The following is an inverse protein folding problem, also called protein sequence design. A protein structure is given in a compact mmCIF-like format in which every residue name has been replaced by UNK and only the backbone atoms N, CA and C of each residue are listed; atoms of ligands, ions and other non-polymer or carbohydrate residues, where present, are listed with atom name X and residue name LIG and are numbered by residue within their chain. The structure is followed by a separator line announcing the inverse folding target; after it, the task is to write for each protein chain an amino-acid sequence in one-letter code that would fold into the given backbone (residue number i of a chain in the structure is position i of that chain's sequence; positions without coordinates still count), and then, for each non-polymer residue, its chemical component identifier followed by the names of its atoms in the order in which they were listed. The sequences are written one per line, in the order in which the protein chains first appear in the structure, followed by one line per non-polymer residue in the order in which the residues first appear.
data_IF_976716707277
#
_entry.id   IF_976716707277
#
_cell.length_a   1.000
_cell.length_b   1.000
_cell.length_c   1.000
_cell.angle_alpha   90.00
_cell.angle_beta   90.00
_cell.angle_gamma   90.00
#
_symmetry.space_group_name_H-M   'P 1'
#
loop_
_entity.id
_entity.type
_entity.pdbx_description
1 polymer ?
#
# COMPACT_ATOMS: atom_id res chain seq x y z
N UNK A 1 -48.94 27.57 -35.45
CA UNK A 1 -48.72 28.80 -35.01
C UNK A 1 -47.88 28.67 -33.51
N UNK A 2 -46.39 28.53 -34.35
CA UNK A 2 -45.26 29.48 -33.97
C UNK A 2 -45.25 29.96 -32.63
N UNK A 3 -43.77 30.15 -32.05
CA UNK A 3 -42.38 29.76 -32.26
C UNK A 3 -41.96 30.58 -31.44
N UNK A 4 -40.80 29.92 -30.86
CA UNK A 4 -39.29 30.43 -30.51
C UNK A 4 -39.58 31.16 -29.12
N UNK A 5 -38.97 31.10 -27.91
CA UNK A 5 -37.80 31.56 -27.53
C UNK A 5 -37.29 31.14 -26.47
N UNK A 6 -35.66 30.42 -26.59
CA UNK A 6 -34.75 30.04 -25.41
C UNK A 6 -33.61 31.41 -25.44
N UNK A 7 -33.47 32.22 -24.26
CA UNK A 7 -32.29 32.02 -23.74
C UNK A 7 -31.30 32.36 -22.65
N UNK A 8 -30.48 31.25 -22.39
CA UNK A 8 -29.29 31.42 -23.04
C UNK A 8 -28.24 31.32 -22.00
N UNK A 9 -27.26 29.92 -22.31
CA UNK A 9 -26.34 29.17 -21.47
C UNK A 9 -25.15 30.03 -21.22
N UNK A 10 -24.38 30.25 -20.23
CA UNK A 10 -23.79 30.95 -20.07
C UNK A 10 -22.48 29.91 -19.89
N UNK A 11 -21.90 30.31 -20.92
CA UNK A 11 -20.50 29.53 -21.22
C UNK A 11 -19.60 29.91 -20.70
N UNK A 12 -19.01 29.21 -19.60
CA UNK A 12 -17.34 29.28 -19.23
C UNK A 12 -16.20 28.59 -19.61
N UNK A 13 -16.33 28.98 -20.51
CA UNK A 13 -14.68 27.94 -21.28
C UNK A 13 -13.60 28.45 -20.00
N UNK A 14 -13.12 27.02 -19.60
CA UNK A 14 -12.32 26.72 -18.83
C UNK A 14 -11.30 25.68 -19.64
N UNK A 15 -10.28 26.86 -20.45
CA UNK A 15 -9.85 26.46 -21.36
C UNK A 15 -8.21 25.22 -20.90
N UNK A 16 -8.57 23.98 -21.85
CA UNK A 16 -7.91 22.88 -21.71
C UNK A 16 -6.63 23.06 -22.25
N UNK A 17 -5.24 23.52 -21.33
CA UNK A 17 -4.19 23.47 -22.18
C UNK A 17 -3.66 21.46 -21.70
N UNK A 18 -3.67 21.75 -23.46
CA UNK A 18 -3.00 20.19 -23.87
C UNK A 18 -1.57 20.68 -23.87
N UNK A 19 -0.40 19.79 -22.95
CA UNK A 19 1.04 20.11 -23.13
C UNK A 19 1.25 19.03 -22.81
N UNK A 20 1.50 17.88 -23.54
CA UNK A 20 2.37 17.44 -24.46
C UNK A 20 3.77 17.19 -23.79
N UNK A 21 3.92 15.49 -23.90
CA UNK A 21 5.21 14.94 -23.17
C UNK A 21 6.12 15.70 -23.94
N UNK A 22 7.24 16.31 -22.72
CA UNK A 22 8.22 16.24 -22.95
C UNK A 22 8.76 15.67 -21.57
N UNK A 23 9.47 14.64 -21.90
CA UNK A 23 10.75 14.22 -21.55
C UNK A 23 11.97 14.89 -21.19
N UNK A 24 12.74 15.79 -20.45
CA UNK A 24 13.31 16.27 -20.46
C UNK A 24 14.75 15.85 -20.23
N UNK A 25 16.03 15.93 -20.90
CA UNK A 25 17.24 15.05 -20.39
C UNK A 25 17.84 15.58 -19.45
N UNK A 26 17.99 14.89 -17.99
CA UNK A 26 18.65 14.99 -17.41
C UNK A 26 20.54 15.67 -18.03
N UNK A 27 20.59 16.88 -17.84
CA UNK A 27 21.97 17.52 -18.42
C UNK A 27 22.73 16.61 -17.12
N UNK A 28 23.93 15.52 -17.79
CA UNK A 28 24.44 15.20 -17.05
C UNK A 28 25.41 16.06 -15.83
N UNK A 29 25.74 16.82 -14.71
CA UNK A 29 26.19 17.50 -14.09
C UNK A 29 27.24 16.25 -13.51
N UNK A 30 28.53 16.53 -14.00
CA UNK A 30 29.75 15.54 -13.41
C UNK A 30 30.23 16.26 -12.16
N UNK A 31 29.81 15.40 -11.13
CA UNK A 31 30.22 15.89 -9.91
C UNK A 31 31.28 15.37 -9.50
N UNK A 32 32.61 16.18 -9.99
CA UNK A 32 33.98 16.02 -9.03
C UNK A 32 33.93 15.70 -8.14
N UNK A 33 34.63 14.41 -8.51
CA UNK A 33 35.09 13.01 -6.46
C UNK A 33 36.64 13.88 -6.24
N UNK A 34 36.58 15.18 -5.38
CA UNK A 34 37.53 15.31 -4.89
C UNK A 34 38.32 13.96 -3.98
N UNK A 35 39.38 13.37 -4.87
CA UNK A 35 40.53 12.24 -4.44
C UNK A 35 40.31 12.56 -2.91
N UNK A 36 40.54 11.90 -1.83
CA UNK A 36 41.38 12.23 -0.54
C UNK A 36 42.97 11.46 -1.09
N UNK A 37 43.69 12.15 -0.85
CA UNK A 37 45.12 11.89 -0.64
C UNK A 37 45.54 10.49 0.52
N UNK A 38 46.14 9.47 -0.02
CA UNK A 38 46.66 8.63 0.95
C UNK A 38 47.78 9.07 1.96
N UNK A 39 47.47 9.28 3.29
CA UNK A 39 48.46 9.55 3.56
C UNK A 39 48.50 8.18 4.25
N UNK A 40 49.69 7.52 4.93
CA UNK A 40 50.31 6.59 4.76
C UNK A 40 50.48 6.30 6.20
N UNK A 41 49.69 4.94 6.37
CA UNK A 41 49.01 4.81 7.78
C UNK A 41 49.16 2.26 8.00
N UNK A 42 50.40 2.10 7.60
CA UNK A 42 50.80 1.29 8.46
C UNK A 42 49.78 -0.27 8.44
N UNK A 43 49.98 -0.82 6.97
CA UNK A 43 49.11 -1.52 7.04
C UNK A 43 49.31 -2.98 7.55
N UNK A 44 50.35 -3.35 8.44
CA UNK A 44 50.47 -5.04 9.23
C UNK A 44 49.32 -4.77 10.46
N UNK A 45 48.88 -4.39 11.07
CA UNK A 45 48.26 -4.48 11.90
C UNK A 45 46.69 -4.37 12.05
N UNK A 46 45.94 -4.25 10.66
CA UNK A 46 44.16 -4.64 10.58
C UNK A 46 43.67 -6.03 9.70
N UNK A 47 45.00 -6.54 8.93
CA UNK A 47 44.46 -7.82 8.51
C UNK A 47 44.04 -9.21 9.49
N UNK A 48 44.88 -9.13 10.49
CA UNK A 48 44.82 -9.88 11.92
C UNK A 48 43.28 -9.65 12.16
N UNK A 49 42.57 -9.16 12.47
CA UNK A 49 41.15 -8.72 12.92
C UNK A 49 40.10 -8.98 12.17
N UNK A 50 40.06 -9.25 10.81
CA UNK A 50 38.94 -9.43 10.21
C UNK A 50 38.73 -10.65 10.02
N UNK A 51 39.54 -11.87 10.49
CA UNK A 51 39.29 -13.26 10.46
C UNK A 51 38.97 -14.18 11.62
N UNK A 52 38.99 -13.50 12.72
CA UNK A 52 39.02 -13.80 13.90
C UNK A 52 37.34 -13.31 14.59
N UNK A 53 36.95 -12.74 13.95
CA UNK A 53 34.99 -11.84 14.63
C UNK A 53 34.02 -12.51 13.79
N UNK A 54 34.11 -13.09 12.73
CA UNK A 54 33.47 -14.18 11.93
C UNK A 54 33.02 -15.55 12.67
N UNK A 55 33.55 -15.81 13.80
CA UNK A 55 33.27 -17.38 14.47
C UNK A 55 32.20 -16.81 15.27
N UNK A 56 31.63 -15.85 16.01
CA UNK A 56 30.74 -15.73 17.07
C UNK A 56 29.17 -14.90 17.06
N UNK A 57 28.54 -14.97 15.84
CA UNK A 57 27.00 -14.26 15.83
C UNK A 57 25.87 -15.60 16.12
N UNK A 58 26.64 -16.81 16.67
CA UNK A 58 25.95 -17.81 16.60
C UNK A 58 25.20 -18.04 18.25
N UNK A 59 24.64 -16.90 19.06
CA UNK A 59 23.91 -17.55 20.11
C UNK A 59 22.17 -16.58 20.04
N UNK A 60 22.17 -17.70 19.15
CA UNK A 60 20.53 -17.57 19.13
C UNK A 60 20.16 -18.11 20.28
N UNK A 61 19.60 -17.55 21.70
CA UNK A 61 19.27 -17.65 22.67
C UNK A 61 18.07 -19.02 22.66
N UNK A 62 18.23 -20.60 22.57
CA UNK A 62 17.38 -21.83 22.12
C UNK A 62 16.29 -21.00 23.73
N UNK A 63 15.33 -20.46 23.32
CA UNK A 63 14.12 -20.94 24.37
C UNK A 63 13.56 -22.37 23.90
N UNK A 64 13.96 -23.09 24.46
CA UNK A 64 13.51 -24.31 24.46
C UNK A 64 11.60 -24.14 24.34
N UNK A 65 11.05 -24.11 23.33
CA UNK A 65 9.93 -24.32 22.98
C UNK A 65 9.08 -25.39 23.67
N UNK A 66 8.31 -25.07 24.51
CA UNK A 66 7.90 -26.25 25.74
C UNK A 66 6.87 -26.50 24.52
N UNK A 67 6.89 -27.67 24.31
CA UNK A 67 5.66 -28.28 23.43
C UNK A 67 4.32 -28.21 23.90
N UNK A 68 3.91 -26.83 23.85
CA UNK A 68 2.16 -26.69 24.00
C UNK A 68 1.45 -27.37 22.82
N UNK A 69 0.84 -28.38 22.90
CA UNK A 69 -0.26 -28.50 22.36
C UNK A 69 -0.92 -27.97 21.79
N UNK A 70 -1.06 -28.11 19.70
CA UNK A 70 -1.56 -27.21 18.96
C UNK A 70 -3.29 -27.07 19.05
N UNK A 71 -3.64 -26.10 19.64
CA UNK A 71 -4.92 -25.91 20.14
C UNK A 71 -5.09 -25.96 18.70
N UNK A 72 -7.04 -26.49 18.56
CA UNK A 72 -7.42 -26.44 17.02
C UNK A 72 -7.01 -24.83 16.33
N UNK A 73 -5.88 -24.74 15.41
CA UNK A 73 -5.70 -23.39 15.05
C UNK A 73 -7.04 -23.81 14.19
N UNK A 74 -7.75 -22.44 14.28
CA UNK A 74 -8.45 -22.56 13.23
C UNK A 74 -7.73 -21.69 11.89
N UNK A 75 -7.06 -22.15 11.33
CA UNK A 75 -6.52 -22.19 10.32
C UNK A 75 -6.88 -20.92 9.51
N UNK A 76 -6.51 -19.62 9.62
CA UNK A 76 -7.03 -18.58 9.24
C UNK A 76 -6.51 -18.45 7.81
N UNK A 77 -7.97 -18.69 7.27
CA UNK A 77 -8.17 -18.57 5.23
C UNK A 77 -7.97 -17.07 5.36
N UNK A 78 -7.62 -16.32 6.29
CA UNK A 78 -8.42 -15.13 6.58
C UNK A 78 -7.92 -13.91 5.61
N UNK A 79 -7.55 -13.90 4.43
CA UNK A 79 -7.43 -12.76 3.31
C UNK A 79 -7.78 -13.67 2.42
N UNK A 80 -8.41 -15.13 2.12
CA UNK A 80 -8.60 -15.46 1.01
C UNK A 80 -9.66 -15.08 0.08
N UNK A 81 -9.71 -14.40 -0.99
CA UNK A 81 -10.46 -13.79 -1.41
C UNK A 81 -11.03 -12.44 -0.79
N UNK A 82 -10.39 -11.51 -0.28
CA UNK A 82 -10.79 -10.39 0.73
C UNK A 82 -10.44 -9.23 -0.02
N UNK A 83 -9.46 -9.41 -1.37
CA UNK A 83 -9.55 -8.07 -1.84
C UNK A 83 -9.41 -8.40 -3.53
N UNK A 84 -9.87 -7.99 -4.59
CA UNK A 84 -10.41 -7.71 -5.68
C UNK A 84 -8.93 -7.87 -6.70
N UNK A 85 -9.12 -8.95 -7.73
CA UNK A 85 -7.60 -9.29 -8.81
C UNK A 85 -7.55 -8.29 -9.36
N UNK A 86 -6.59 -7.13 -9.44
CA UNK A 86 -6.30 -6.51 -10.60
C UNK A 86 -6.40 -6.74 -11.99
N UNK A 87 -5.52 -7.63 -12.17
CA UNK A 87 -5.47 -8.60 -13.55
C UNK A 87 -6.54 -8.78 -13.88
N UNK A 88 -7.45 -9.26 -13.06
CA UNK A 88 -8.96 -9.57 -13.89
C UNK A 88 -9.80 -8.74 -14.26
N UNK A 89 -9.57 -7.57 -13.37
CA UNK A 89 -10.41 -6.02 -13.52
C UNK A 89 -10.24 -5.71 -14.69
N UNK A 90 -8.81 -5.58 -14.64
CA UNK A 90 -8.18 -4.73 -15.97
C UNK A 90 -8.03 -5.33 -17.31
N UNK A 91 -8.48 -6.64 -17.34
CA UNK A 91 -8.32 -7.40 -18.77
C UNK A 91 -9.07 -8.37 -18.75
N UNK A 92 -10.06 -9.07 -18.15
CA UNK A 92 -10.85 -9.85 -17.85
C UNK A 92 -10.12 -11.19 -17.65
N UNK A 93 -8.66 -11.27 -17.44
CA UNK A 93 -8.25 -12.34 -17.43
C UNK A 93 -7.15 -12.22 -16.50
N UNK A 94 -6.94 -13.76 -15.87
CA UNK A 94 -5.89 -14.02 -14.54
C UNK A 94 -5.35 -15.22 -14.96
N UNK A 95 -3.59 -14.97 -14.87
CA UNK A 95 -3.11 -16.49 -15.32
C UNK A 95 -3.23 -17.97 -13.70
N UNK A 96 -3.46 -16.95 -12.83
CA UNK A 96 -4.13 -18.13 -12.05
C UNK A 96 -5.63 -18.97 -12.28
N UNK A 97 -6.41 -18.16 -13.15
CA UNK A 97 -7.72 -19.28 -13.39
C UNK A 97 -8.44 -19.09 -11.41
N UNK A 98 -9.34 -20.30 -11.48
CA UNK A 98 -9.81 -20.24 -9.85
C UNK A 98 -8.78 -20.69 -8.68
N UNK A 99 -7.64 -20.79 -9.09
CA UNK A 99 -6.69 -20.55 -8.04
C UNK A 99 -6.18 -19.48 -7.43
N UNK A 100 -6.67 -18.72 -8.07
CA UNK A 100 -6.35 -16.83 -7.69
C UNK A 100 -7.06 -16.54 -5.92
N UNK A 101 -5.79 -16.35 -5.59
CA UNK A 101 -5.92 -15.93 -4.25
C UNK A 101 -6.89 -14.91 -4.12
N UNK A 102 -6.81 -14.06 -5.27
CA UNK A 102 -7.51 -12.31 -4.94
C UNK A 102 -9.49 -12.82 -5.69
N UNK A 103 -10.13 -12.31 -5.74
CA UNK A 103 -11.79 -12.23 -5.79
C UNK A 103 -11.33 -11.65 -7.36
N UNK A 104 -12.16 -12.32 -8.49
CA UNK A 104 -12.71 -12.36 -10.22
C UNK A 104 -13.47 -11.27 -10.26
N UNK A 105 -14.18 -10.83 -8.93
CA UNK A 105 -15.43 -10.01 -9.18
C UNK A 105 -16.38 -10.28 -7.27
N UNK A 106 -17.37 -9.09 -7.79
CA UNK A 106 -17.96 -9.08 -6.11
C UNK A 106 -18.60 -10.05 -5.68
N UNK A 107 -19.13 -11.29 -6.37
CA UNK A 107 -19.25 -12.50 -6.02
C UNK A 107 -18.91 -13.77 -5.29
N UNK A 108 -17.62 -13.50 -5.72
CA UNK A 108 -16.30 -13.79 -5.03
C UNK A 108 -15.77 -13.24 -3.60
N UNK A 109 -15.78 -12.43 -3.90
CA UNK A 109 -15.40 -11.34 -2.26
C UNK A 109 -15.71 -11.32 -1.01
N UNK A 110 -15.09 -12.04 0.05
CA UNK A 110 -15.28 -12.14 0.88
C UNK A 110 -15.06 -11.35 2.03
N UNK A 111 -16.15 -11.00 2.90
CA UNK A 111 -15.42 -10.34 4.02
C UNK A 111 -14.19 -10.28 5.03
N UNK A 112 -13.72 -9.79 4.82
CA UNK A 112 -12.23 -9.39 6.12
C UNK A 112 -12.84 -9.14 7.49
N UNK A 113 -13.28 -10.26 8.86
CA UNK A 113 -13.33 -9.98 9.93
C UNK A 113 -12.47 -9.53 10.72
N UNK A 114 -12.14 -8.53 11.07
CA UNK A 114 -10.79 -7.58 11.47
C UNK A 114 -10.87 -7.29 13.21
N UNK A 115 -9.88 -7.26 13.46
CA UNK A 115 -9.17 -7.16 14.66
C UNK A 115 -10.45 -5.63 15.09
N UNK A 116 -10.89 -5.52 16.67
CA UNK A 116 -11.65 -4.33 17.01
C UNK A 116 -10.87 -3.08 16.83
N UNK A 117 -9.23 -3.71 17.14
CA UNK A 117 -8.14 -2.36 17.63
C UNK A 117 -7.76 -2.46 15.96
N UNK A 118 -8.18 -2.24 14.74
CA UNK A 118 -7.87 -2.01 13.22
C UNK A 118 -8.06 -0.54 13.71
N UNK A 119 -7.13 -0.01 12.56
CA UNK A 119 -6.74 1.71 12.24
C UNK A 119 -7.22 2.30 13.99
N UNK A 120 -6.92 2.27 14.96
CA UNK A 120 -7.25 2.84 15.76
C UNK A 120 -6.50 3.69 16.35
N UNK A 121 -5.74 3.38 16.00
CA UNK A 121 -4.30 4.30 15.99
C UNK A 121 -3.24 4.61 14.96
N UNK A 122 -3.06 6.31 15.01
CA UNK A 122 -2.14 7.01 13.68
C UNK A 122 -0.76 5.80 13.35
N UNK A 123 -0.34 5.97 12.02
CA UNK A 123 0.37 5.04 11.44
C UNK A 123 2.10 6.05 11.65
N UNK A 124 2.93 5.77 12.87
CA UNK A 124 3.66 6.47 12.71
C UNK A 124 4.33 6.72 11.61
N UNK A 125 4.92 5.75 10.58
CA UNK A 125 5.53 5.95 9.25
C UNK A 125 5.12 7.11 8.42
N UNK A 126 3.38 6.80 8.28
CA UNK A 126 2.96 7.57 7.47
C UNK A 126 2.90 9.11 8.01
N UNK A 127 2.91 9.29 9.17
CA UNK A 127 2.53 11.02 9.15
C UNK A 127 4.24 11.01 10.45
N UNK A 128 5.03 10.30 9.85
CA UNK A 128 6.92 10.85 10.20
C UNK A 128 7.27 11.38 8.91
N UNK A 129 7.37 10.52 8.26
CA UNK A 129 7.23 10.05 6.74
C UNK A 129 7.01 11.03 5.39
N UNK A 130 6.11 10.91 5.17
CA UNK A 130 4.96 10.91 4.31
C UNK A 130 4.36 9.73 3.69
N UNK A 131 5.05 9.01 3.88
CA UNK A 131 4.32 7.87 2.87
C UNK A 131 4.80 6.41 3.74
N UNK A 132 3.64 5.38 3.75
CA UNK A 132 3.62 4.28 4.55
C UNK A 132 3.69 3.04 3.01
N UNK A 133 4.81 2.57 3.07
CA UNK A 133 4.51 1.00 1.83
C UNK A 133 3.76 -0.06 2.17
N UNK A 134 3.26 -0.12 2.88
CA UNK A 134 1.79 -1.06 3.53
C UNK A 134 0.60 -0.30 2.88
N UNK A 135 0.69 0.92 2.51
CA UNK A 135 -0.64 1.74 1.80
C UNK A 135 -2.09 1.41 2.34
N UNK A 136 -3.23 1.09 1.58
CA UNK A 136 -4.18 0.68 1.86
C UNK A 136 -4.31 -0.07 3.21
N UNK A 137 -3.59 -1.20 2.66
CA UNK A 137 -3.26 -2.47 3.56
C UNK A 137 -2.70 -2.17 4.58
N UNK A 138 -2.04 -1.08 5.29
CA UNK A 138 -1.48 -0.35 6.50
C UNK A 138 -3.45 -0.92 7.87
N UNK A 139 -2.40 -1.17 8.98
CA UNK A 139 -3.07 -1.36 9.94
C UNK A 139 -4.01 -0.45 11.08
N UNK A 140 -3.03 0.88 10.44
CA UNK A 140 -2.88 2.07 11.12
C UNK A 140 -3.58 3.14 10.44
N UNK A 141 -4.16 3.89 10.97
CA UNK A 141 -4.60 5.56 10.40
C UNK A 141 -3.60 5.90 9.49
N UNK A 142 -3.48 6.32 8.04
CA UNK A 142 -2.50 7.07 7.54
C UNK A 142 -3.65 8.47 7.57
N UNK A 143 -4.36 8.80 7.24
CA UNK A 143 -5.24 10.76 7.49
C UNK A 143 -6.73 10.42 7.35
N UNK A 144 -6.77 11.60 7.67
CA UNK A 144 -8.99 11.79 7.95
C UNK A 144 -9.38 11.83 6.84
N UNK A 145 -8.60 11.41 5.49
CA UNK A 145 -9.41 11.51 4.14
C UNK A 145 -9.70 9.70 3.98
N UNK A 146 -9.38 8.93 5.04
CA UNK A 146 -9.35 7.56 4.59
C UNK A 146 -10.43 7.21 5.80
N UNK A 147 -10.66 7.80 7.01
CA UNK A 147 -11.57 8.00 7.89
C UNK A 147 -13.25 8.47 7.76
N UNK A 148 -12.77 9.01 6.59
CA UNK A 148 -13.74 10.03 6.23
C UNK A 148 -14.95 9.13 4.70
N UNK A 149 -13.93 8.84 4.17
CA UNK A 149 -14.28 7.67 3.39
C UNK A 149 -15.01 6.65 3.69
N UNK A 150 -14.25 5.82 4.81
CA UNK A 150 -14.91 4.79 5.67
C UNK A 150 -16.88 5.34 6.05
N UNK A 151 -16.73 6.43 6.39
CA UNK A 151 -17.65 6.78 6.98
C UNK A 151 -19.00 7.28 6.35
N UNK A 152 -18.61 8.05 5.00
CA UNK A 152 -19.46 8.36 3.74
C UNK A 152 -19.84 6.76 2.94
N UNK A 153 -19.46 5.23 3.44
CA UNK A 153 -19.53 4.25 2.76
C UNK A 153 -20.66 3.52 3.58
N UNK A 154 -20.29 3.85 5.13
CA UNK A 154 -21.21 3.38 6.13
C UNK A 154 -22.93 4.03 5.97
N UNK A 155 -22.58 5.54 6.03
CA UNK A 155 -24.22 6.17 5.29
C UNK A 155 -24.69 5.70 4.42
N UNK A 156 -24.23 5.97 3.18
CA UNK A 156 -25.00 5.36 2.14
C UNK A 156 -25.08 4.06 1.99
N UNK A 157 -24.30 2.92 2.74
CA UNK A 157 -25.65 1.85 3.07
C UNK A 157 -26.40 1.92 3.88
N UNK A 158 -26.55 2.86 5.00
CA UNK A 158 -28.11 2.82 5.91
C UNK A 158 -28.69 3.37 5.06
N UNK A 159 -28.55 4.43 4.04
CA UNK A 159 -29.58 5.43 3.20
C UNK A 159 -30.13 4.19 2.25
N UNK A 160 -29.50 3.60 1.39
CA UNK A 160 -30.00 2.40 0.50
C UNK A 160 -30.81 1.29 1.53
N UNK A 161 -30.48 0.74 2.30
CA UNK A 161 -31.59 0.00 3.27
C UNK A 161 -32.35 0.77 3.63
N UNK A 162 -32.73 2.03 3.75
CA UNK A 162 -33.99 2.76 4.40
C UNK A 162 -34.46 3.01 3.27
N UNK A 163 -34.28 2.84 2.22
CA UNK A 163 -34.82 3.40 0.96
C UNK A 163 -35.67 1.56 0.15
N UNK A 164 -35.23 0.37 0.62
CA UNK A 164 -35.76 -0.61 0.28
C UNK A 164 -36.83 -1.06 0.94
N UNK A 165 -37.29 -0.60 2.00
CA UNK A 165 -38.24 -0.56 3.21
C UNK A 165 -39.45 0.32 2.99
N UNK A 166 -39.73 1.08 1.94
CA UNK A 166 -40.68 2.25 1.06
C UNK A 166 -41.05 0.54 0.19
#
# INVERSE_FOLDING_TARGET
MTDFDKPVEQKVRLDLKKDSDQCRPHSALTRTISQPQPHEANVETFVTNLLENFGNMNLHRKLERTQSEPLPQQVNTSRYKTELCRPFEEAGECKYGEKCQFAHGYHELRNLQRHPKYKTEYCRTFHSVGFCPYGPRCHFVHNADEARALQQIQQQQQQQQAQQQQ
#
